data_IF_248690836221
#
_entry.id   IF_248690836221
#
_cell.length_a   1.000
_cell.length_b   1.000
_cell.length_c   1.000
_cell.angle_alpha   90.00
_cell.angle_beta   90.00
_cell.angle_gamma   90.00
#
_symmetry.space_group_name_H-M   'P 1'
#
loop_
_entity.id
_entity.type
_entity.pdbx_description
1 polymer ?
#
# COMPACT_ATOMS: atom_id res chain seq x y z
N UNK A 1 -32.81 -28.38 21.96
CA UNK A 1 -31.37 -28.95 22.56
C UNK A 1 -30.19 -27.88 22.14
N UNK A 2 -29.95 -27.33 22.48
CA UNK A 2 -29.51 -26.68 23.68
C UNK A 2 -27.46 -26.17 24.02
N UNK A 3 -26.91 -24.87 24.26
CA UNK A 3 -25.83 -24.80 24.23
C UNK A 3 -24.61 -25.06 22.97
N UNK A 4 -23.94 -24.00 22.97
CA UNK A 4 -23.45 -22.68 23.42
C UNK A 4 -22.84 -21.66 22.69
N UNK A 5 -22.72 -20.41 23.48
CA UNK A 5 -21.93 -18.82 23.22
C UNK A 5 -20.97 -19.08 23.66
N UNK A 6 -19.88 -18.51 23.32
CA UNK A 6 -18.48 -18.17 23.57
C UNK A 6 -18.24 -16.80 23.27
N UNK A 7 -18.62 -15.68 24.13
CA UNK A 7 -18.48 -13.67 24.15
C UNK A 7 -16.89 -14.56 24.35
N UNK A 8 -16.18 -13.28 23.97
CA UNK A 8 -14.78 -12.75 25.00
C UNK A 8 -14.58 -11.21 24.45
N UNK A 9 -15.18 -10.50 25.57
CA UNK A 9 -14.80 -9.18 25.78
C UNK A 9 -13.18 -9.18 26.41
N UNK A 10 -12.88 -8.52 25.36
CA UNK A 10 -11.67 -7.72 25.93
C UNK A 10 -11.17 -5.99 26.23
N UNK A 11 -11.24 -5.73 27.44
CA UNK A 11 -11.85 -4.60 28.14
C UNK A 11 -10.22 -4.74 29.71
N UNK A 12 -9.34 -3.49 28.35
CA UNK A 12 -8.06 -3.67 30.03
C UNK A 12 -7.92 -2.16 29.19
N UNK A 13 -7.75 -1.21 29.71
CA UNK A 13 -7.47 -0.37 31.12
C UNK A 13 -6.23 -0.32 31.09
N UNK A 14 -5.51 0.75 31.03
CA UNK A 14 -3.95 1.10 31.52
C UNK A 14 -4.48 2.46 32.12
N UNK A 15 -4.21 2.62 33.16
CA UNK A 15 -4.87 3.63 34.31
C UNK A 15 -3.50 3.44 35.13
N UNK A 16 -2.35 4.17 35.04
CA UNK A 16 -1.39 4.49 36.03
C UNK A 16 -0.73 5.99 36.18
N UNK A 17 -1.31 7.29 36.97
CA UNK A 17 -0.77 7.15 38.54
C UNK A 17 0.28 8.28 38.56
N UNK A 18 0.00 9.38 39.00
CA UNK A 18 0.65 10.54 39.02
C UNK A 18 0.58 10.37 41.11
N UNK A 19 2.16 10.74 41.34
CA UNK A 19 2.54 10.98 42.82
C UNK A 19 4.12 11.58 42.44
N UNK A 20 4.18 12.31 43.28
CA UNK A 20 3.69 12.97 44.43
C UNK A 20 5.31 13.86 45.17
N UNK A 21 5.45 15.25 45.29
CA UNK A 21 6.38 15.85 45.35
C UNK A 21 6.56 15.82 46.65
N UNK A 22 8.24 16.14 46.82
CA UNK A 22 8.78 16.70 48.37
C UNK A 22 9.54 17.58 48.44
N UNK A 23 10.04 19.11 49.15
CA UNK A 23 10.29 20.33 49.43
C UNK A 23 11.25 19.87 50.10
N UNK A 24 12.50 21.16 49.51
CA UNK A 24 13.45 21.59 50.27
C UNK A 24 13.91 23.04 49.81
N UNK A 25 13.69 23.47 50.45
CA UNK A 25 14.07 25.28 50.23
C UNK A 25 15.22 26.07 50.79
N UNK A 26 15.95 26.96 50.02
CA UNK A 26 16.69 27.91 50.53
C UNK A 26 16.92 28.84 49.62
N UNK A 27 16.41 30.25 50.27
CA UNK A 27 16.39 31.66 49.31
C UNK A 27 17.61 31.55 49.10
N UNK A 28 18.08 33.13 48.47
CA UNK A 28 18.79 34.17 47.82
C UNK A 28 17.96 34.96 46.60
N UNK A 29 18.12 36.21 47.21
CA UNK A 29 17.66 37.05 46.16
C UNK A 29 18.23 37.39 45.56
N UNK A 30 18.17 38.43 44.36
CA UNK A 30 17.90 39.69 44.20
C UNK A 30 17.99 40.01 42.39
N UNK A 31 16.56 40.78 42.07
CA UNK A 31 17.12 41.86 41.43
C UNK A 31 17.47 41.70 40.26
N UNK A 32 17.14 41.57 39.03
CA UNK A 32 16.15 42.58 38.20
C UNK A 32 14.87 42.09 36.78
N UNK A 33 14.52 43.31 36.14
CA UNK A 33 13.63 43.51 35.16
C UNK A 33 14.31 42.99 33.94
N UNK A 34 13.86 42.45 33.35
CA UNK A 34 14.22 42.09 31.67
C UNK A 34 12.77 41.82 30.98
N UNK A 35 12.56 42.33 30.19
CA UNK A 35 11.88 42.48 29.03
C UNK A 35 10.08 41.50 28.96
N UNK A 36 9.11 41.42 29.21
CA UNK A 36 7.87 41.15 28.45
C UNK A 36 8.56 41.01 26.94
N UNK A 37 9.01 40.40 26.06
CA UNK A 37 9.29 39.56 24.83
C UNK A 37 7.76 39.47 23.99
N UNK A 38 7.04 40.10 24.10
CA UNK A 38 5.58 39.89 23.07
C UNK A 38 5.96 39.08 21.71
N UNK A 39 6.82 37.55 22.07
CA UNK A 39 6.95 37.09 20.37
C UNK A 39 5.44 37.13 19.64
N UNK A 40 5.57 38.28 18.84
CA UNK A 40 4.90 38.43 17.79
C UNK A 40 4.99 37.21 17.01
N UNK A 41 3.64 36.40 17.18
CA UNK A 41 3.87 35.04 16.20
C UNK A 41 3.06 35.88 14.64
N UNK A 42 3.89 36.98 13.84
CA UNK A 42 3.64 36.98 12.50
C UNK A 42 3.62 35.67 11.75
N UNK A 43 2.43 35.44 11.34
CA UNK A 43 1.79 34.15 11.05
C UNK A 43 3.45 33.77 9.97
N UNK A 44 3.88 32.75 9.64
CA UNK A 44 4.27 32.27 8.80
C UNK A 44 2.84 31.60 7.98
N UNK A 45 2.13 32.00 6.86
CA UNK A 45 1.66 31.11 5.77
C UNK A 45 1.96 29.83 5.96
N UNK A 46 0.89 29.21 6.21
CA UNK A 46 1.05 27.54 5.88
C UNK A 46 1.76 27.32 4.43
N UNK A 47 2.83 26.72 4.49
CA UNK A 47 3.63 26.65 2.94
C UNK A 47 2.32 26.00 2.44
N UNK A 48 1.76 26.36 1.54
CA UNK A 48 1.10 25.19 0.78
C UNK A 48 2.06 24.37 0.62
N UNK A 49 1.60 23.16 0.83
CA UNK A 49 2.54 21.61 0.81
C UNK A 49 1.59 21.27 -0.88
N UNK A 50 2.75 21.66 -1.84
CA UNK A 50 2.13 21.33 -3.08
C UNK A 50 2.01 20.07 -3.33
N UNK A 51 0.50 19.43 -3.22
CA UNK A 51 0.05 18.03 -3.85
C UNK A 51 1.36 17.45 -4.49
N UNK A 52 1.67 16.63 -4.02
CA UNK A 52 2.92 15.53 -4.19
C UNK A 52 2.52 15.57 -5.66
N UNK A 53 3.35 15.57 -6.84
CA UNK A 53 3.40 15.23 -7.86
C UNK A 53 3.13 13.80 -8.14
N UNK A 54 2.39 13.45 -9.13
CA UNK A 54 2.24 11.93 -9.10
C UNK A 54 3.19 11.50 -9.83
N UNK A 55 3.61 10.27 -9.19
CA UNK A 55 4.65 9.53 -9.51
C UNK A 55 4.25 8.45 -11.26
N UNK A 56 4.97 9.21 -12.16
CA UNK A 56 5.21 8.12 -13.06
C UNK A 56 4.97 6.61 -12.91
N UNK A 57 5.01 6.27 -13.94
CA UNK A 57 4.61 4.49 -14.04
C UNK A 57 6.05 3.77 -14.26
N UNK A 58 7.12 4.49 -14.42
CA UNK A 58 8.35 3.83 -14.00
C UNK A 58 9.19 3.97 -12.58
N UNK A 59 8.48 5.10 -11.90
CA UNK A 59 8.52 5.49 -10.51
C UNK A 59 8.21 4.57 -9.35
N UNK A 60 6.70 4.63 -10.46
CA UNK A 60 6.03 3.97 -9.32
C UNK A 60 6.21 2.28 -9.25
N UNK A 61 6.55 1.97 -10.19
CA UNK A 61 6.85 0.20 -10.45
C UNK A 61 8.40 0.50 -9.39
N UNK A 62 9.66 1.09 -9.70
CA UNK A 62 10.70 1.26 -8.99
C UNK A 62 10.90 1.03 -7.48
N UNK A 63 9.58 1.92 -6.89
CA UNK A 63 9.12 1.89 -5.53
C UNK A 63 8.30 0.90 -5.03
N UNK A 64 7.96 -0.14 -5.29
CA UNK A 64 6.49 -1.13 -5.18
C UNK A 64 7.09 -1.17 -4.28
N UNK A 65 6.14 -1.88 -3.34
CA UNK A 65 6.68 -2.89 -2.28
C UNK A 65 6.89 -4.09 -2.89
N UNK A 66 7.60 -4.91 -2.53
CA UNK A 66 7.69 -6.21 -2.74
C UNK A 66 6.87 -7.07 -2.17
N UNK A 67 6.06 -8.30 -2.90
CA UNK A 67 5.11 -8.69 -2.27
C UNK A 67 5.06 -10.72 -2.13
N UNK A 68 4.48 -10.84 -1.83
CA UNK A 68 4.61 -12.53 -2.08
C UNK A 68 4.05 -13.09 -3.40
N UNK A 69 5.21 -14.29 -3.55
CA UNK A 69 4.94 -14.37 -5.78
C UNK A 69 4.52 -15.76 -5.62
N UNK A 70 3.21 -15.23 -6.52
CA UNK A 70 1.88 -16.16 -6.90
C UNK A 70 2.79 -17.01 -8.15
N UNK A 71 3.68 -16.59 -8.46
CA UNK A 71 4.41 -17.26 -9.75
C UNK A 71 4.69 -16.25 -11.07
N UNK A 72 5.73 -16.78 -11.90
CA UNK A 72 5.77 -16.57 -13.43
C UNK A 72 5.90 -17.48 -14.61
N UNK A 73 4.65 -17.11 -14.89
CA UNK A 73 4.28 -17.81 -15.60
C UNK A 73 4.48 -17.12 -17.46
N UNK A 74 5.08 -17.68 -18.75
CA UNK A 74 4.81 -17.25 -19.88
C UNK A 74 4.08 -18.05 -20.73
N UNK A 75 3.19 -17.31 -21.39
CA UNK A 75 2.14 -17.87 -22.42
C UNK A 75 2.73 -17.75 -23.33
N UNK A 76 2.41 -18.50 -24.35
CA UNK A 76 1.94 -18.44 -25.70
C UNK A 76 0.74 -18.16 -26.53
N UNK A 77 0.49 -17.47 -27.32
CA UNK A 77 -0.79 -17.53 -28.01
C UNK A 77 -1.23 -18.68 -29.12
N UNK A 78 -2.51 -18.93 -28.97
CA UNK A 78 -3.95 -18.06 -29.08
C UNK A 78 -4.54 -18.47 -27.47
N UNK A 79 -4.59 -19.00 -26.62
CA UNK A 79 -5.33 -18.55 -25.13
C UNK A 79 -4.23 -18.43 -23.93
N UNK A 80 -4.68 -17.03 -23.67
CA UNK A 80 -3.67 -16.09 -22.30
C UNK A 80 -4.26 -16.79 -21.06
N UNK A 81 -5.38 -17.65 -20.71
CA UNK A 81 -5.59 -17.90 -19.40
C UNK A 81 -4.30 -18.14 -19.08
N UNK A 82 -4.47 -17.30 -17.53
CA UNK A 82 -4.00 -17.42 -16.73
C UNK A 82 -4.06 -19.03 -15.30
N UNK A 83 -3.56 -19.84 -15.54
CA UNK A 83 -4.12 -21.28 -15.14
C UNK A 83 -4.71 -20.95 -13.91
N UNK A 84 -5.83 -21.49 -13.32
CA UNK A 84 -6.41 -21.56 -12.13
C UNK A 84 -5.38 -21.48 -10.55
N UNK A 85 -4.35 -22.17 -10.50
CA UNK A 85 -3.42 -22.37 -9.76
C UNK A 85 -2.78 -20.85 -9.45
N UNK A 86 -2.04 -20.37 -9.98
CA UNK A 86 -2.04 -18.93 -10.17
C UNK A 86 -3.03 -18.14 -9.61
N UNK A 87 -4.27 -17.88 -9.91
CA UNK A 87 -5.70 -17.06 -9.45
C UNK A 87 -5.77 -17.01 -7.94
N UNK A 88 -5.42 -18.55 -7.56
CA UNK A 88 -6.13 -19.67 -6.50
C UNK A 88 -5.13 -19.12 -5.51
N UNK A 89 -3.93 -18.91 -5.64
CA UNK A 89 -2.82 -18.09 -4.76
C UNK A 89 -3.31 -16.51 -4.59
N UNK A 90 -3.11 -15.87 -5.47
CA UNK A 90 -3.71 -14.90 -5.90
C UNK A 90 -4.99 -14.06 -4.72
N UNK A 91 -6.09 -14.65 -5.30
CA UNK A 91 -7.49 -14.72 -4.31
C UNK A 91 -7.39 -15.21 -2.87
N UNK A 92 -6.33 -16.50 -2.53
CA UNK A 92 -5.69 -16.45 -1.22
C UNK A 92 -4.85 -15.53 -0.31
N UNK A 93 -4.21 -14.94 -1.13
CA UNK A 93 -3.36 -13.96 -0.40
C UNK A 93 -4.32 -12.46 -0.11
N UNK A 94 -5.21 -12.35 -1.04
CA UNK A 94 -6.21 -11.07 -0.50
C UNK A 94 -7.08 -11.18 0.05
N UNK A 95 -7.93 -12.45 0.31
CA UNK A 95 -8.82 -13.15 1.72
C UNK A 95 -7.67 -12.95 2.53
N UNK A 96 -6.51 -13.00 2.91
CA UNK A 96 -5.62 -12.98 4.33
C UNK A 96 -5.19 -11.92 4.15
N UNK A 97 -5.54 -10.81 3.15
CA UNK A 97 -4.80 -9.57 3.50
C UNK A 97 -3.12 -9.23 3.27
N UNK A 98 -2.70 -10.37 3.01
CA UNK A 98 -0.93 -10.46 2.49
C UNK A 98 -0.61 -9.59 1.59
N UNK A 99 -1.64 -9.76 0.58
CA UNK A 99 -1.29 -9.38 -0.69
C UNK A 99 -0.42 -10.49 -1.85
N UNK A 100 -0.37 -9.98 -3.30
CA UNK A 100 0.54 -10.58 -3.53
C UNK A 100 1.24 -10.07 -5.35
N UNK A 101 2.01 -11.06 -5.71
CA UNK A 101 1.99 -10.60 -7.03
C UNK A 101 2.44 -12.10 -8.27
N UNK A 102 1.73 -12.00 -9.42
CA UNK A 102 1.95 -12.93 -9.94
C UNK A 102 2.50 -11.93 -11.76
N UNK A 103 3.32 -12.36 -12.54
CA UNK A 103 3.89 -11.88 -13.48
C UNK A 103 3.59 -12.80 -14.51
N UNK A 104 3.08 -12.57 -15.51
CA UNK A 104 2.72 -13.46 -17.01
C UNK A 104 3.76 -12.37 -17.70
N UNK A 105 3.80 -12.91 -18.56
CA UNK A 105 4.80 -12.81 -19.78
C UNK A 105 4.50 -13.37 -20.86
N UNK A 106 3.75 -12.37 -22.11
CA UNK A 106 3.18 -13.02 -23.14
C UNK A 106 3.73 -12.71 -24.66
N UNK A 107 4.50 -13.44 -24.93
CA UNK A 107 5.36 -13.44 -26.50
C UNK A 107 4.19 -13.61 -27.96
N UNK A 108 4.26 -12.42 -28.15
CA UNK A 108 3.59 -11.85 -29.60
C UNK A 108 3.77 -12.77 -31.05
N UNK A 109 3.43 -12.86 -31.85
CA UNK A 109 3.87 -13.94 -32.72
C UNK A 109 5.31 -13.30 -33.79
N UNK A 110 5.47 -11.89 -33.38
CA UNK A 110 7.35 -11.73 -33.72
C UNK A 110 7.84 -11.62 -32.42
N UNK A 111 7.63 -12.72 -31.49
CA UNK A 111 8.47 -12.45 -30.08
C UNK A 111 8.87 -11.71 -29.41
N UNK A 112 7.98 -10.20 -29.58
CA UNK A 112 8.09 -8.93 -28.58
C UNK A 112 6.95 -9.72 -27.41
N UNK A 113 8.17 -10.17 -26.37
CA UNK A 113 7.41 -10.26 -25.29
C UNK A 113 6.54 -9.08 -24.69
N UNK A 114 4.99 -9.27 -23.90
CA UNK A 114 4.79 -8.41 -22.81
C UNK A 114 4.65 -8.91 -21.70
N UNK A 115 5.22 -8.10 -21.16
CA UNK A 115 5.32 -8.38 -19.18
C UNK A 115 4.24 -7.98 -18.27
N UNK A 116 3.38 -8.43 -18.14
CA UNK A 116 2.42 -7.91 -16.65
C UNK A 116 2.62 -8.53 -15.55
N UNK A 117 2.94 -7.04 -14.60
CA UNK A 117 2.72 -7.54 -13.20
C UNK A 117 0.99 -7.23 -12.56
N UNK A 118 0.98 -8.35 -11.93
CA UNK A 118 -0.52 -7.78 -11.35
C UNK A 118 -0.22 -8.23 -9.74
N UNK A 119 -0.63 -7.25 -9.26
CA UNK A 119 -0.52 -7.46 -7.94
C UNK A 119 -1.74 -7.03 -6.93
N UNK A 120 -2.01 -7.95 -5.94
CA UNK A 120 -3.00 -7.97 -4.83
C UNK A 120 -2.83 -7.64 -4.01
N UNK A 121 -3.84 -6.85 -2.80
CA UNK A 121 -3.24 -6.27 -1.60
C UNK A 121 -4.76 -6.94 -0.91
N UNK A 122 -5.69 -6.41 0.14
CA UNK A 122 -6.76 -6.68 0.96
C UNK A 122 -7.52 -6.30 -0.06
N UNK A 123 -8.55 -6.69 0.14
CA UNK A 123 -10.17 -7.10 -0.08
C UNK A 123 -11.04 -5.94 -1.04
N UNK A 124 -10.27 -4.44 -0.05
CA UNK A 124 -11.02 -3.36 -0.07
C UNK A 124 -9.78 -2.47 -0.92
N UNK A 125 -9.18 -2.93 -1.74
CA UNK A 125 -8.10 -2.24 -2.54
C UNK A 125 -8.46 -3.35 -4.39
N UNK A 126 -8.22 -2.08 -4.75
CA UNK A 126 -7.71 -2.43 -6.75
C UNK A 126 -7.05 -3.35 -6.44
N UNK A 127 -6.54 -3.93 -7.97
CA UNK A 127 -5.45 -4.76 -8.84
C UNK A 127 -5.07 -3.90 -9.09
N UNK A 128 -3.66 -3.43 -8.65
CA UNK A 128 -2.92 -3.11 -9.46
C UNK A 128 -1.96 -3.35 -10.38
N UNK A 129 -1.64 -2.97 -11.47
CA UNK A 129 -1.31 -3.58 -13.08
C UNK A 129 -0.25 -3.04 -13.14
N UNK A 130 0.83 -3.16 -13.73
CA UNK A 130 1.76 -2.94 -14.33
C UNK A 130 1.85 -3.30 -15.85
N UNK A 131 2.13 -3.12 -16.73
CA UNK A 131 2.57 -3.58 -18.36
C UNK A 131 3.88 -3.22 -18.80
N UNK A 132 4.88 -4.08 -18.82
CA UNK A 132 6.19 -3.67 -19.61
C UNK A 132 6.12 -3.54 -20.99
N UNK A 133 6.19 -2.59 -22.00
CA UNK A 133 6.17 -2.22 -22.56
C UNK A 133 7.89 -1.54 -23.83
N UNK A 134 8.75 -2.42 -22.97
CA UNK A 134 10.03 -2.19 -23.29
C UNK A 134 10.35 -3.10 -24.61
N UNK A 135 9.97 -3.76 -25.23
CA UNK A 135 10.12 -4.47 -26.08
C UNK A 135 8.61 -4.19 -26.99
N UNK A 136 7.88 -3.47 -27.05
CA UNK A 136 7.28 -2.79 -28.21
C UNK A 136 8.37 -1.07 -28.48
N UNK A 137 7.73 -0.35 -29.27
CA UNK A 137 8.02 1.01 -30.07
C UNK A 137 7.76 2.29 -29.02
N UNK A 138 7.75 1.88 -27.79
CA UNK A 138 7.35 2.73 -26.83
C UNK A 138 7.74 2.24 -25.42
N UNK A 139 9.01 2.45 -25.10
CA UNK A 139 9.76 1.88 -24.05
C UNK A 139 9.52 2.46 -22.70
N UNK A 140 8.83 1.63 -21.61
CA UNK A 140 8.37 2.03 -20.52
C UNK A 140 7.42 1.22 -19.96
N UNK A 141 6.59 1.74 -18.59
CA UNK A 141 5.82 0.70 -17.54
C UNK A 141 4.46 1.63 -18.08
N UNK A 142 3.30 0.51 -18.77
CA UNK A 142 2.54 1.32 -18.12
C UNK A 142 1.53 1.27 -17.17
N UNK A 143 0.75 1.68 -16.22
CA UNK A 143 0.66 1.20 -14.45
C UNK A 143 -1.17 2.01 -14.26
N UNK A 144 -2.11 0.82 -14.26
CA UNK A 144 -3.10 1.02 -13.62
C UNK A 144 -4.01 0.48 -12.58
N UNK A 145 -4.84 0.84 -12.09
CA UNK A 145 -5.75 0.29 -11.19
C UNK A 145 -7.10 -0.13 -11.87
N UNK A 146 -7.11 -1.77 -11.10
CA UNK A 146 -9.00 -2.04 -11.37
C UNK A 146 -9.56 -2.73 -11.00
N UNK A 147 -10.45 -2.66 -10.65
CA UNK A 147 -11.47 -2.17 -9.71
C UNK A 147 -11.79 -3.92 -9.90
N UNK A 148 -11.70 -4.92 -9.47
CA UNK A 148 -12.11 -6.61 -9.41
C UNK A 148 -13.11 -6.67 -8.34
N UNK A 149 -14.01 -7.17 -8.53
CA UNK A 149 -14.77 -8.32 -7.85
C UNK A 149 -14.63 -8.85 -7.11
N UNK A 150 -14.32 -9.70 -5.24
CA UNK A 150 -13.75 -10.11 -4.56
C UNK A 150 -13.83 -11.93 -4.98
N UNK A 151 -15.28 -11.77 -6.04
CA UNK A 151 -14.87 -13.34 -6.14
C UNK A 151 -14.47 -13.60 -7.68
N UNK A 152 -14.05 -12.80 -8.26
CA UNK A 152 -13.83 -12.79 -9.70
C UNK A 152 -12.67 -12.58 -10.55
N UNK A 153 -11.58 -12.42 -10.40
CA UNK A 153 -10.06 -12.37 -10.75
C UNK A 153 -9.72 -12.83 -11.95
N UNK A 154 -10.80 -12.46 -13.29
CA UNK A 154 -10.49 -12.28 -14.50
C UNK A 154 -9.74 -11.28 -15.01
N UNK A 155 -8.38 -11.64 -15.37
CA UNK A 155 -7.11 -10.91 -15.50
C UNK A 155 -6.77 -10.40 -17.08
N UNK A 156 -8.00 -10.56 -18.11
CA UNK A 156 -7.93 -10.05 -19.53
C UNK A 156 -7.68 -8.58 -19.62
N UNK A 157 -6.10 -8.44 -20.17
CA UNK A 157 -5.99 -6.81 -20.08
C UNK A 157 -6.72 -6.45 -21.79
N UNK A 158 -7.16 -5.56 -22.12
CA UNK A 158 -7.06 -3.81 -21.24
C UNK A 158 -8.71 -3.74 -20.77
N UNK A 159 -9.55 -4.41 -20.16
CA UNK A 159 -10.82 -4.50 -19.40
C UNK A 159 -10.57 -4.26 -18.18
N UNK A 160 -10.31 -3.38 -17.64
CA UNK A 160 -10.62 -2.94 -16.43
C UNK A 160 -11.87 -1.97 -17.03
#
# INVERSE_FOLDING_TARGET
MVHRAVRRDFTEIFRSRAVGDKSGAMLTRLCMATAALTVAVTGCPPLAQAEPEPLTADAAFEQRVPLHSCGRLRMLPPPHDIPPDYLNCMRQARAAGTGAELVTTVANFFLEDTTTYYRVYSADRDVEVFVDNNDRGNPGFSHYYCPIPDTDLSFEPPSC
#
